data_IF_416392948163
#
_entry.id   IF_416392948163
#
_cell.length_a   1.000
_cell.length_b   1.000
_cell.length_c   1.000
_cell.angle_alpha   90.00
_cell.angle_beta   90.00
_cell.angle_gamma   90.00
#
_symmetry.space_group_name_H-M   'P 1'
#
loop_
_entity.id
_entity.type
_entity.pdbx_description
1 polymer ?
#
# COMPACT_ATOMS: atom_id res chain seq x y z
N UNK A 1 22.64 9.52 -4.29
CA UNK A 1 21.99 8.34 -3.74
C UNK A 1 20.84 9.02 -4.23
N UNK A 2 20.01 8.83 -5.14
CA UNK A 2 18.60 9.39 -5.87
C UNK A 2 17.86 8.48 -6.45
N UNK A 3 17.10 7.56 -5.23
CA UNK A 3 16.54 6.53 -5.73
C UNK A 3 15.14 6.38 -4.37
N UNK A 4 14.99 7.55 -4.17
CA UNK A 4 13.68 7.25 -3.36
C UNK A 4 12.40 8.17 -4.21
N UNK A 5 12.13 7.50 -5.39
CA UNK A 5 11.69 7.94 -6.28
C UNK A 5 10.84 7.00 -6.87
N UNK A 6 10.60 5.84 -6.72
CA UNK A 6 9.21 5.46 -7.17
C UNK A 6 8.32 5.90 -5.98
N UNK A 7 7.76 6.70 -5.97
CA UNK A 7 6.29 7.48 -5.39
C UNK A 7 6.05 8.32 -6.41
N UNK A 8 4.66 7.95 -6.91
CA UNK A 8 3.64 8.41 -7.37
C UNK A 8 4.18 7.99 -9.20
N UNK A 9 4.08 6.96 -9.60
CA UNK A 9 3.84 6.69 -11.04
C UNK A 9 3.34 4.98 -10.58
N UNK A 10 1.86 4.80 -10.07
CA UNK A 10 1.34 3.64 -10.03
C UNK A 10 -0.12 4.07 -11.16
N UNK A 11 0.21 4.38 -12.19
CA UNK A 11 -1.03 4.92 -12.57
C UNK A 11 -1.67 3.44 -13.19
N UNK A 12 -2.37 3.56 -12.49
CA UNK A 12 -3.60 2.55 -12.91
C UNK A 12 -4.43 2.40 -14.50
N UNK A 13 -3.96 2.17 -15.22
CA UNK A 13 -4.71 2.26 -16.35
C UNK A 13 -6.08 1.67 -16.06
N UNK A 14 -7.00 2.21 -16.30
CA UNK A 14 -8.55 2.13 -16.47
C UNK A 14 -9.05 0.53 -17.51
N UNK A 15 -9.05 -0.35 -17.16
CA UNK A 15 -9.21 -1.48 -17.74
C UNK A 15 -10.92 -1.49 -18.39
N UNK A 16 -11.20 -1.02 -19.78
CA UNK A 16 -12.17 -0.63 -20.58
C UNK A 16 -12.62 -1.83 -20.96
N UNK A 17 -13.50 -2.58 -20.01
CA UNK A 17 -14.43 -3.77 -20.49
C UNK A 17 -15.54 -3.50 -20.96
N UNK A 18 -15.12 -4.32 -22.55
CA UNK A 18 -16.04 -3.38 -23.96
C UNK A 18 -17.37 -3.87 -23.03
N UNK A 19 -18.02 -2.49 -23.72
CA UNK A 19 -19.43 -2.59 -23.60
C UNK A 19 -20.30 -3.47 -24.63
N UNK A 20 -20.68 -4.22 -23.94
CA UNK A 20 -21.55 -5.25 -24.78
C UNK A 20 -21.30 -6.80 -23.80
N UNK A 21 -21.04 -7.41 -23.18
CA UNK A 21 -21.47 -8.52 -22.54
C UNK A 21 -23.10 -8.85 -21.67
N UNK A 22 -23.54 -8.95 -22.66
CA UNK A 22 -25.30 -9.58 -22.16
C UNK A 22 -24.65 -11.23 -21.74
N UNK A 23 -24.83 -11.83 -20.76
CA UNK A 23 -25.33 -12.96 -20.36
C UNK A 23 -24.63 -13.01 -18.53
N UNK A 24 -25.39 -12.85 -17.65
CA UNK A 24 -25.33 -13.20 -16.60
C UNK A 24 -24.00 -13.86 -15.93
N UNK A 25 -23.35 -12.41 -15.06
CA UNK A 25 -22.15 -12.55 -14.68
C UNK A 25 -20.83 -11.58 -14.53
N UNK A 26 -20.10 -11.83 -14.05
CA UNK A 26 -19.10 -10.90 -14.10
C UNK A 26 -18.18 -11.96 -14.68
N UNK A 27 -17.06 -11.70 -15.86
CA UNK A 27 -16.33 -13.10 -16.54
C UNK A 27 -15.28 -13.38 -15.46
N UNK A 28 -14.83 -14.21 -15.91
CA UNK A 28 -13.58 -15.03 -15.19
C UNK A 28 -12.51 -14.16 -14.97
N UNK A 29 -12.10 -13.00 -16.50
CA UNK A 29 -11.17 -11.82 -16.51
C UNK A 29 -11.25 -11.16 -15.47
N UNK A 30 -12.57 -10.53 -15.23
CA UNK A 30 -13.07 -9.61 -14.06
C UNK A 30 -12.14 -9.85 -12.80
N UNK A 31 -12.66 -11.33 -12.29
CA UNK A 31 -11.85 -11.88 -11.13
C UNK A 31 -10.62 -11.81 -10.65
N UNK A 32 -10.62 -12.66 -11.86
CA UNK A 32 -8.42 -12.37 -11.85
C UNK A 32 -8.30 -10.90 -12.29
N UNK A 33 -8.74 -10.17 -12.56
CA UNK A 33 -8.27 -8.69 -12.68
C UNK A 33 -8.08 -7.82 -11.23
N UNK A 34 -9.51 -7.82 -10.61
CA UNK A 34 -9.61 -7.59 -9.43
C UNK A 34 -8.88 -8.30 -8.37
N UNK A 35 -8.86 -9.90 -8.74
CA UNK A 35 -7.70 -10.43 -7.36
C UNK A 35 -6.78 -10.10 -7.49
N UNK A 36 -6.08 -9.80 -8.94
CA UNK A 36 -4.17 -9.39 -8.72
C UNK A 36 -4.43 -8.23 -7.82
N UNK A 37 -5.03 -7.21 -8.41
CA UNK A 37 -5.19 -5.96 -7.48
C UNK A 37 -5.29 -6.21 -5.96
N UNK A 38 -5.95 -7.17 -5.52
CA UNK A 38 -6.25 -7.64 -4.08
C UNK A 38 -4.76 -8.20 -3.48
N UNK A 39 -4.06 -8.91 -4.46
CA UNK A 39 -2.50 -9.14 -4.15
C UNK A 39 -1.80 -8.27 -3.89
N UNK A 40 -1.86 -7.38 -4.69
CA UNK A 40 -0.78 -6.38 -5.11
C UNK A 40 -0.98 -5.78 -3.53
N UNK A 41 -1.92 -4.98 -3.06
CA UNK A 41 -2.33 -4.30 -1.63
C UNK A 41 -1.85 -5.32 -0.43
N UNK A 42 -2.01 -6.63 -0.65
CA UNK A 42 -1.75 -7.42 0.60
C UNK A 42 -0.32 -7.72 0.72
N UNK A 43 0.13 -7.41 -0.24
CA UNK A 43 1.71 -7.31 -0.59
C UNK A 43 2.53 -6.60 -0.22
N UNK A 44 1.96 -5.27 -0.66
CA UNK A 44 2.54 -4.22 0.27
C UNK A 44 1.80 -4.19 1.75
N UNK A 45 1.15 -4.43 2.31
CA UNK A 45 0.52 -4.17 3.64
C UNK A 45 1.73 -4.99 4.39
N UNK A 46 2.38 -5.94 4.45
CA UNK A 46 3.71 -6.13 4.91
C UNK A 46 4.53 -4.95 5.57
N UNK A 47 5.47 -4.39 4.44
CA UNK A 47 6.09 -3.34 4.70
C UNK A 47 5.18 -1.85 4.97
N UNK A 48 4.17 -2.21 4.50
CA UNK A 48 3.25 -0.51 5.52
C UNK A 48 3.18 -1.20 7.12
N UNK A 49 2.83 -1.79 7.38
CA UNK A 49 2.83 -2.61 8.78
C UNK A 49 3.81 -2.18 9.41
N UNK A 50 5.58 -2.82 8.95
CA UNK A 50 6.65 -2.80 9.85
C UNK A 50 7.20 -0.86 9.70
N UNK A 51 6.98 -0.19 8.66
CA UNK A 51 6.87 1.38 8.78
C UNK A 51 5.85 1.73 9.99
N UNK A 52 4.99 1.28 9.88
CA UNK A 52 3.82 2.30 11.04
C UNK A 52 4.44 1.63 12.07
N UNK A 53 4.49 0.62 12.63
CA UNK A 53 5.30 -0.09 13.77
C UNK A 53 6.41 1.03 14.28
N UNK A 54 7.46 0.84 12.76
CA UNK A 54 8.54 1.89 13.92
C UNK A 54 7.79 3.23 13.87
N UNK A 55 7.48 3.92 12.98
CA UNK A 55 6.41 5.06 13.52
C UNK A 55 6.41 5.24 15.08
N UNK A 56 4.51 4.65 15.07
CA UNK A 56 4.79 4.60 16.46
C UNK A 56 6.05 4.54 17.64
N UNK A 57 6.73 3.53 17.55
CA UNK A 57 7.80 3.55 18.33
C UNK A 57 8.59 4.59 18.67
N UNK A 58 8.94 5.28 16.98
CA UNK A 58 9.91 6.61 17.13
C UNK A 58 9.10 8.12 17.98
N UNK A 59 7.56 7.54 17.64
CA UNK A 59 6.97 8.64 18.52
C UNK A 59 6.58 8.73 19.85
N UNK A 60 7.27 7.35 20.63
CA UNK A 60 6.95 7.38 22.01
C UNK A 60 8.13 7.57 22.26
N UNK A 61 9.50 7.07 21.61
CA UNK A 61 10.79 6.76 22.09
C UNK A 61 11.25 8.26 22.29
N UNK A 62 10.80 9.63 21.80
CA UNK A 62 11.09 10.93 21.28
C UNK A 62 11.00 11.05 22.89
N UNK A 63 10.44 10.52 23.93
CA UNK A 63 10.08 11.15 25.40
C UNK A 63 10.72 11.16 26.78
N UNK A 64 11.80 10.08 26.16
CA UNK A 64 12.83 9.86 27.15
C UNK A 64 14.07 10.93 27.14
N UNK A 65 14.38 11.46 25.94
CA UNK A 65 15.59 11.94 26.03
C UNK A 65 15.99 13.60 26.40
N UNK A 66 14.56 13.64 27.33
CA UNK A 66 14.37 14.99 27.48
C UNK A 66 14.32 15.32 28.84
N UNK A 67 14.38 14.47 29.61
CA UNK A 67 14.76 14.36 31.62
C UNK A 67 15.38 14.21 33.00
N UNK A 68 16.72 13.67 31.83
CA UNK A 68 17.78 13.31 32.61
C UNK A 68 18.99 13.84 32.47
N UNK A 69 19.44 14.83 32.56
CA UNK A 69 20.85 15.69 33.15
C UNK A 69 20.96 16.36 33.46
N UNK A 70 20.81 17.42 34.44
CA UNK A 70 20.76 18.20 35.20
C UNK A 70 20.85 18.26 37.18
N UNK A 71 22.04 17.68 36.89
CA UNK A 71 22.46 17.58 38.49
C UNK A 71 24.05 16.90 38.46
#
# INVERSE_FOLDING_TARGET
MKLLAPMIISSTSAAYAATNAQSEGAGILTYFFIGFFALIIVSQLVPAMILFAGMIKGLFAGREKTSTKNN
#
